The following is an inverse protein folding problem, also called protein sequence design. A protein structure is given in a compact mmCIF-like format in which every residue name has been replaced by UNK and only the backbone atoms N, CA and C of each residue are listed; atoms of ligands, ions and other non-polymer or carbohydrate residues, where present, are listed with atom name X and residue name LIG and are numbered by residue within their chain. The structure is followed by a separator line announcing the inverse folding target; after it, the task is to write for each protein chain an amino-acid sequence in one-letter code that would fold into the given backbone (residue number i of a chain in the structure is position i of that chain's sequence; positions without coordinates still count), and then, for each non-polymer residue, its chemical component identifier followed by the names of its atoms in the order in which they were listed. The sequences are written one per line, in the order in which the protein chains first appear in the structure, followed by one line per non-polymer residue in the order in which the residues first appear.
data_IF_366248226399
#
_entry.id   IF_366248226399
#
_cell.length_a   1.000
_cell.length_b   1.000
_cell.length_c   1.000
_cell.angle_alpha   90.00
_cell.angle_beta   90.00
_cell.angle_gamma   90.00
#
_symmetry.space_group_name_H-M   'P 1'
#
loop_
_entity.id
_entity.type
_entity.pdbx_description
1 polymer ?
#
# COMPACT_ATOMS: atom_id res chain seq x y z
N UNK A 1 34.32 0.78 -18.83
CA UNK A 1 33.58 0.27 -19.17
C UNK A 1 31.92 0.55 -18.42
N UNK A 2 31.30 1.74 -18.45
CA UNK A 2 30.57 1.89 -17.79
C UNK A 2 29.04 1.31 -18.16
N UNK A 3 28.58 0.34 -16.39
CA UNK A 3 27.40 0.02 -16.39
C UNK A 3 26.12 0.35 -17.19
N UNK A 4 25.28 -0.41 -17.85
CA UNK A 4 24.49 0.44 -18.30
C UNK A 4 23.00 0.63 -16.94
N UNK A 5 22.79 2.10 -17.39
CA UNK A 5 21.78 2.45 -16.53
C UNK A 5 20.42 2.04 -16.94
N UNK A 6 19.97 1.10 -16.23
CA UNK A 6 18.66 0.66 -16.16
C UNK A 6 17.42 1.07 -15.42
N UNK A 7 16.62 1.83 -16.49
CA UNK A 7 15.32 2.73 -15.51
C UNK A 7 14.13 1.46 -15.35
N UNK A 8 13.75 1.11 -13.68
CA UNK A 8 12.85 -0.02 -13.66
C UNK A 8 11.85 1.40 -13.97
N UNK A 9 10.26 1.19 -14.95
CA UNK A 9 9.61 1.18 -14.76
C UNK A 9 8.24 0.22 -14.39
N UNK A 10 7.57 0.03 -13.39
CA UNK A 10 6.69 -0.84 -13.47
C UNK A 10 4.83 -0.01 -12.96
N UNK A 11 4.29 -1.00 -13.88
CA UNK A 11 3.00 -0.10 -14.17
C UNK A 11 2.13 0.20 -15.10
N UNK A 12 1.88 -0.30 -15.82
CA UNK A 12 0.58 0.01 -16.79
C UNK A 12 1.13 1.17 -17.82
N UNK A 13 1.80 0.58 -18.79
CA UNK A 13 2.01 1.68 -20.23
C UNK A 13 1.28 1.41 -21.19
N UNK A 14 0.22 2.13 -21.01
CA UNK A 14 -0.44 2.52 -22.45
C UNK A 14 -0.53 1.42 -23.56
N UNK A 15 -1.98 0.83 -23.94
CA UNK A 15 -1.76 0.38 -25.14
C UNK A 15 -0.67 0.80 -26.42
N UNK A 16 -1.21 2.45 -25.94
CA UNK A 16 -0.73 3.21 -27.09
C UNK A 16 0.94 3.31 -26.73
N UNK A 17 1.88 3.38 -25.80
CA UNK A 17 3.37 3.12 -25.95
C UNK A 17 3.67 2.20 -26.25
N UNK A 18 3.09 0.34 -26.14
CA UNK A 18 4.11 -0.42 -27.09
C UNK A 18 3.51 -0.48 -28.57
N UNK A 19 1.97 -0.05 -29.15
CA UNK A 19 2.28 0.51 -30.33
C UNK A 19 3.16 1.04 -30.62
N UNK A 20 3.63 2.12 -29.96
CA UNK A 20 4.96 3.32 -30.38
C UNK A 20 5.82 2.29 -30.22
N UNK A 21 6.21 1.80 -29.52
CA UNK A 21 7.91 0.47 -28.80
C UNK A 21 7.68 -0.47 -30.53
N UNK A 22 6.91 -0.90 -31.04
CA UNK A 22 7.32 -1.34 -31.87
C UNK A 22 7.43 -0.94 -33.10
N UNK A 23 6.93 0.23 -33.69
CA UNK A 23 6.56 0.63 -34.76
C UNK A 23 8.15 1.59 -35.00
N UNK A 24 9.44 1.75 -34.09
CA UNK A 24 10.11 2.18 -34.20
C UNK A 24 11.21 1.09 -33.65
N UNK A 25 10.78 -0.36 -33.79
CA UNK A 25 12.15 -1.39 -33.94
C UNK A 25 12.86 -1.01 -32.62
N UNK A 26 12.39 -1.43 -31.90
CA UNK A 26 12.93 -1.90 -30.52
C UNK A 26 12.38 -3.64 -30.73
N UNK A 27 13.66 -3.94 -29.89
CA UNK A 27 13.22 -5.21 -29.06
C UNK A 27 12.81 -5.08 -28.10
N UNK A 28 11.31 -5.21 -27.53
CA UNK A 28 10.99 -6.03 -26.51
C UNK A 28 11.45 -6.91 -26.24
N UNK A 29 12.50 -6.49 -24.48
CA UNK A 29 13.11 -7.99 -24.02
C UNK A 29 11.81 -8.46 -22.94
N UNK A 30 10.76 -8.94 -23.24
CA UNK A 30 9.78 -10.02 -22.63
C UNK A 30 10.79 -10.86 -21.38
N UNK A 31 10.90 -10.32 -20.11
CA UNK A 31 11.46 -11.29 -19.28
C UNK A 31 10.25 -11.63 -18.09
N UNK A 32 9.87 -12.30 -17.21
CA UNK A 32 9.20 -13.02 -16.65
C UNK A 32 8.27 -13.90 -16.99
N UNK A 33 6.92 -14.34 -16.17
CA UNK A 33 6.19 -16.13 -16.77
C UNK A 33 5.05 -14.96 -17.54
N UNK A 34 4.50 -15.93 -18.33
CA UNK A 34 3.13 -15.17 -19.17
C UNK A 34 2.29 -14.60 -18.30
N UNK A 35 2.07 -14.68 -16.85
CA UNK A 35 1.06 -14.22 -16.46
C UNK A 35 1.51 -12.91 -15.42
N UNK A 36 2.80 -12.61 -15.86
CA UNK A 36 3.23 -11.30 -15.59
C UNK A 36 4.57 -10.55 -15.93
N UNK A 37 4.55 -10.17 -17.47
CA UNK A 37 5.53 -9.47 -18.80
C UNK A 37 6.35 -8.29 -17.84
N UNK A 38 7.38 -8.53 -17.55
CA UNK A 38 8.21 -7.70 -17.47
C UNK A 38 9.27 -6.82 -18.58
N UNK A 39 8.56 -5.83 -18.76
CA UNK A 39 9.15 -5.34 -20.05
C UNK A 39 10.84 -4.40 -19.91
N UNK A 40 11.79 -4.46 -20.14
CA UNK A 40 13.11 -3.92 -20.85
C UNK A 40 12.89 -2.94 -21.98
N UNK A 41 13.63 -1.87 -21.51
CA UNK A 41 13.82 -0.71 -22.20
C UNK A 41 15.39 -0.68 -22.20
N UNK A 42 16.37 -0.31 -22.91
CA UNK A 42 17.37 -0.59 -23.53
C UNK A 42 18.03 1.14 -23.98
N UNK A 43 17.77 1.58 -22.51
CA UNK A 43 18.15 3.23 -22.72
C UNK A 43 18.94 3.60 -23.70
N UNK A 44 19.96 2.76 -24.20
CA UNK A 44 21.45 3.30 -24.35
C UNK A 44 22.07 4.11 -25.50
N UNK A 45 20.80 3.81 -26.72
CA UNK A 45 20.40 4.19 -27.84
C UNK A 45 19.45 5.76 -28.28
N UNK A 46 18.98 6.45 -27.10
CA UNK A 46 18.13 7.03 -27.22
C UNK A 46 19.33 8.48 -27.79
N UNK A 47 18.54 8.27 -29.23
CA UNK A 47 19.31 9.74 -29.81
C UNK A 47 19.08 11.19 -28.95
N UNK A 48 20.26 11.65 -28.41
CA UNK A 48 20.76 12.93 -28.00
C UNK A 48 19.44 13.51 -27.85
N UNK A 49 18.83 14.21 -28.92
CA UNK A 49 17.78 15.09 -29.47
C UNK A 49 16.41 15.25 -28.49
N UNK A 50 15.90 14.17 -27.95
CA UNK A 50 15.10 13.59 -27.10
C UNK A 50 15.21 13.31 -25.56
N UNK A 51 16.22 13.42 -25.64
CA UNK A 51 16.93 13.76 -24.27
C UNK A 51 17.41 14.93 -23.70
N UNK A 52 17.43 15.78 -25.11
CA UNK A 52 17.52 17.30 -24.77
C UNK A 52 16.47 18.07 -24.99
N UNK A 53 15.45 17.82 -25.29
CA UNK A 53 13.77 18.17 -25.54
C UNK A 53 13.13 17.81 -24.45
N UNK A 54 13.56 16.43 -23.58
CA UNK A 54 13.09 16.15 -22.30
C UNK A 54 13.40 17.25 -20.86
N UNK A 55 15.11 17.28 -21.32
CA UNK A 55 15.98 18.05 -20.29
C UNK A 55 15.61 19.99 -20.59
N UNK A 56 14.94 20.39 -21.65
CA UNK A 56 14.21 21.40 -22.32
C UNK A 56 12.72 21.47 -21.09
N UNK A 57 12.36 20.37 -21.43
CA UNK A 57 10.96 20.08 -20.69
C UNK A 57 10.96 20.23 -18.80
N UNK A 58 12.53 19.64 -18.29
CA UNK A 58 12.93 19.47 -17.35
C UNK A 58 13.16 20.85 -16.71
N UNK A 59 13.95 21.96 -17.67
CA UNK A 59 14.64 22.91 -17.60
C UNK A 59 13.55 24.24 -16.97
N UNK A 60 12.41 23.48 -18.29
CA UNK A 60 10.72 24.32 -17.89
C UNK A 60 9.77 23.97 -16.81
N UNK A 61 10.07 22.65 -16.04
CA UNK A 61 9.78 22.54 -14.77
C UNK A 61 10.70 22.92 -13.79
N UNK A 62 9.94 23.44 -13.01
CA UNK A 62 10.60 24.00 -11.41
C UNK A 62 10.29 22.83 -11.08
N UNK A 63 11.24 21.80 -10.76
CA UNK A 63 11.95 20.37 -10.09
C UNK A 63 12.07 21.12 -8.32
N UNK A 64 10.53 20.37 -7.30
CA UNK A 64 10.87 21.01 -6.43
C UNK A 64 10.81 19.93 -5.10
N UNK A 65 12.23 19.66 -4.40
CA UNK A 65 12.34 18.93 -3.34
C UNK A 65 11.53 19.41 -2.32
N UNK A 66 10.74 18.61 -2.07
CA UNK A 66 9.65 18.81 -0.64
C UNK A 66 9.46 17.72 -0.04
N UNK A 67 8.47 17.63 0.84
CA UNK A 67 7.76 16.61 2.03
C UNK A 67 6.67 17.17 1.91
N UNK A 68 6.26 15.48 2.22
CA UNK A 68 4.82 15.53 3.09
C UNK A 68 4.85 14.73 4.30
N UNK A 69 3.67 15.11 5.45
CA UNK A 69 3.57 14.19 6.68
C UNK A 69 2.06 13.95 6.68
N UNK A 70 2.65 12.57 6.73
CA UNK A 70 1.47 11.42 6.50
C UNK A 70 1.12 10.60 8.02
N UNK A 71 0.53 10.13 8.54
CA UNK A 71 0.17 8.89 9.64
C UNK A 71 -0.49 7.76 9.36
N UNK A 72 -0.58 7.49 7.94
CA UNK A 72 -0.99 6.40 6.96
C UNK A 72 0.45 5.64 6.17
N UNK A 73 0.11 4.83 6.16
CA UNK A 73 1.04 4.08 5.16
C UNK A 73 0.58 3.69 3.96
N UNK A 74 1.02 4.20 2.68
CA UNK A 74 1.03 4.01 1.60
C UNK A 74 2.22 4.24 0.59
N UNK A 75 1.94 3.76 -0.51
CA UNK A 75 2.87 3.58 -1.84
C UNK A 75 2.97 4.59 -2.99
N UNK A 76 1.72 5.47 -3.08
CA UNK A 76 1.68 5.99 -3.92
C UNK A 76 0.39 7.10 -3.88
N UNK A 77 0.40 8.13 -4.51
CA UNK A 77 -0.69 9.58 -4.12
C UNK A 77 -1.60 9.13 -5.24
N UNK A 78 -2.36 8.28 -4.69
CA UNK A 78 -4.07 8.29 -5.61
C UNK A 78 -4.73 8.86 -5.47
N UNK A 79 -5.29 9.33 -4.14
CA UNK A 79 -6.71 10.54 -4.10
C UNK A 79 -6.33 11.15 -3.14
N UNK A 80 -7.05 12.51 -3.48
CA UNK A 80 -6.96 13.74 -2.04
C UNK A 80 -8.60 14.29 -1.75
N UNK A 81 -9.17 14.26 -0.96
CA UNK A 81 -10.05 14.46 -0.41
C UNK A 81 -10.22 16.44 -0.36
N UNK A 82 -9.18 17.03 -1.23
CA UNK A 82 -8.64 18.03 -0.92
C UNK A 82 -8.67 18.39 -2.21
N UNK A 83 -8.59 19.59 -2.59
CA UNK A 83 -7.85 20.20 -4.27
C UNK A 83 -7.00 19.98 -4.81
N UNK A 84 -6.01 19.23 -4.25
CA UNK A 84 -4.91 18.57 -4.24
C UNK A 84 -3.85 17.63 -3.36
N UNK A 85 -2.74 17.59 -3.77
CA UNK A 85 -1.68 17.03 -2.78
C UNK A 85 -0.93 17.86 -2.16
N UNK A 86 -0.74 17.98 -0.93
CA UNK A 86 0.32 19.00 -0.03
C UNK A 86 1.06 18.82 0.45
N UNK A 87 2.28 19.72 -0.35
CA UNK A 87 3.91 19.38 0.29
C UNK A 87 4.96 20.63 0.80
N UNK A 88 5.37 20.99 1.27
CA UNK A 88 6.18 21.75 2.28
C UNK A 88 7.42 21.05 2.29
N UNK A 89 7.88 22.22 3.40
CA UNK A 89 9.77 21.86 3.92
C UNK A 89 9.56 20.70 4.89
N UNK A 90 10.90 19.90 5.15
CA UNK A 90 10.75 18.92 5.99
C UNK A 90 10.55 19.35 7.49
N UNK A 91 10.43 20.47 7.78
CA UNK A 91 9.89 21.01 8.77
C UNK A 91 8.69 21.38 9.18
N UNK A 92 7.92 21.58 8.24
CA UNK A 92 6.83 21.84 7.68
C UNK A 92 6.17 20.47 8.09
N UNK A 93 6.15 19.39 7.07
CA UNK A 93 5.99 18.00 7.24
C UNK A 93 6.33 17.72 8.87
N UNK A 94 7.17 17.85 9.50
CA UNK A 94 7.62 17.60 11.10
C UNK A 94 6.11 18.63 11.85
N UNK A 95 5.99 19.37 11.55
CA UNK A 95 5.25 20.72 12.72
C UNK A 95 3.41 20.10 12.19
N UNK A 96 3.24 19.35 11.12
CA UNK A 96 2.09 18.66 11.05
C UNK A 96 1.86 17.57 11.17
N UNK A 97 3.00 16.49 11.78
CA UNK A 97 3.01 15.54 12.46
C UNK A 97 2.76 15.72 14.34
N UNK A 98 2.75 16.69 14.57
CA UNK A 98 2.49 17.31 15.86
C UNK A 98 1.34 17.47 15.66
N UNK A 99 0.21 17.63 15.07
CA UNK A 99 -1.34 17.88 15.24
C UNK A 99 -2.10 16.76 14.42
N UNK A 100 -1.44 15.36 13.98
CA UNK A 100 -2.18 14.35 13.88
C UNK A 100 -1.84 13.21 14.54
N UNK A 101 -2.39 12.11 14.66
CA UNK A 101 -2.57 11.12 15.74
C UNK A 101 -1.42 10.20 14.59
N UNK A 102 -0.68 9.73 15.45
CA UNK A 102 0.61 9.15 15.20
C UNK A 102 0.12 7.77 14.59
N UNK A 103 0.80 7.19 13.57
CA UNK A 103 0.53 6.10 12.90
C UNK A 103 1.05 5.47 14.16
N UNK A 104 0.15 4.30 14.42
CA UNK A 104 0.24 2.86 14.95
C UNK A 104 1.05 1.72 14.12
N UNK A 105 2.09 1.47 14.48
CA UNK A 105 3.11 0.31 13.93
C UNK A 105 3.04 -0.46 14.86
N UNK A 106 2.47 -1.99 15.08
CA UNK A 106 3.02 -2.96 15.63
C UNK A 106 3.63 -4.09 15.30
N UNK A 107 3.84 -5.03 16.14
CA UNK A 107 4.39 -6.53 15.15
C UNK A 107 3.47 -7.50 16.31
N UNK A 108 2.92 -8.47 15.07
CA UNK A 108 1.88 -9.56 15.87
C UNK A 108 2.62 -10.39 15.66
N UNK A 109 2.42 -11.76 16.43
CA UNK A 109 3.10 -12.72 15.95
C UNK A 109 1.63 -13.80 15.80
N UNK A 110 1.56 -14.12 14.44
CA UNK A 110 0.50 -15.35 14.36
C UNK A 110 1.23 -16.74 15.26
N UNK A 111 0.52 -17.04 16.03
CA UNK A 111 1.16 -18.50 16.42
C UNK A 111 0.41 -19.64 15.41
N UNK A 112 1.19 -20.03 14.39
CA UNK A 112 0.81 -20.96 13.73
C UNK A 112 1.71 -22.42 14.60
N UNK A 113 0.66 -23.46 15.27
CA UNK A 113 1.36 -24.52 15.72
C UNK A 113 1.69 -25.39 14.41
N UNK A 114 2.62 -25.72 14.38
CA UNK A 114 3.37 -27.09 13.91
C UNK A 114 3.01 -27.82 13.59
N UNK A 115 1.41 -28.34 14.18
CA UNK A 115 0.92 -29.53 14.84
C UNK A 115 -0.79 -29.28 14.73
N UNK A 116 -1.65 -28.67 14.20
CA UNK A 116 -2.41 -28.34 14.84
C UNK A 116 -2.60 -28.45 16.10
N UNK A 117 -4.07 -27.60 16.37
CA UNK A 117 -3.62 -27.06 17.78
C UNK A 117 -3.69 -28.39 19.12
N UNK A 118 -3.59 -29.23 18.52
CA UNK A 118 -4.00 -31.00 19.11
C UNK A 118 -2.81 -31.57 19.00
N UNK A 119 -1.35 -31.66 18.01
CA UNK A 119 -0.51 -32.46 18.02
C UNK A 119 -1.11 -33.93 17.11
N UNK A 120 -2.04 -33.38 16.27
CA UNK A 120 -2.65 -34.38 14.92
C UNK A 120 -1.98 -34.45 14.21
N UNK A 121 -1.38 -35.65 13.60
CA UNK A 121 -1.26 -36.33 12.33
C UNK A 121 -2.79 -36.70 12.17
N UNK A 122 -3.24 -36.20 11.52
CA UNK A 122 -4.99 -36.09 10.89
C UNK A 122 -4.93 -37.62 11.14
N UNK A 123 -5.49 -37.63 12.50
CA UNK A 123 -6.09 -38.89 12.65
C UNK A 123 -7.05 -39.84 11.73
N UNK A 124 -7.20 -41.41 11.95
CA UNK A 124 -7.97 -42.01 10.84
C UNK A 124 -9.26 -42.36 11.42
N UNK A 125 -10.08 -41.61 11.24
CA UNK A 125 -11.07 -42.25 11.65
C UNK A 125 -12.07 -43.70 11.55
N UNK A 126 -11.20 -44.42 10.70
CA UNK A 126 -11.11 -45.81 10.51
C UNK A 126 -10.02 -46.40 10.88
N UNK A 127 -9.19 -45.89 12.08
CA UNK A 127 -7.97 -46.57 12.71
C UNK A 127 -8.52 -47.26 13.93
N UNK A 128 -7.76 -48.22 13.77
CA UNK A 128 -7.98 -49.58 14.63
C UNK A 128 -7.83 -49.29 16.03
N UNK A 129 -7.13 -48.15 16.45
CA UNK A 129 -6.59 -47.48 17.78
C UNK A 129 -7.45 -46.55 17.74
N UNK A 130 -8.37 -47.10 19.11
CA UNK A 130 -9.11 -45.91 19.68
C UNK A 130 -8.97 -44.88 20.02
N UNK A 131 -7.58 -44.70 20.40
CA UNK A 131 -7.15 -42.86 21.08
C UNK A 131 -6.82 -42.16 19.70
N UNK A 132 -6.26 -42.84 18.50
CA UNK A 132 -6.27 -42.40 17.05
C UNK A 132 -7.44 -42.19 16.51
N UNK A 133 -8.49 -42.89 16.26
CA UNK A 133 -9.74 -42.69 16.01
C UNK A 133 -10.64 -41.73 16.75
N UNK A 134 -10.65 -41.66 18.07
CA UNK A 134 -11.27 -40.46 19.18
C UNK A 134 -10.80 -39.11 18.95
N UNK A 135 -9.50 -39.09 17.90
CA UNK A 135 -8.52 -37.36 18.02
C UNK A 135 -9.71 -37.06 16.51
N UNK A 136 -9.59 -37.94 15.78
CA UNK A 136 -10.00 -38.01 14.43
C UNK A 136 -11.59 -37.70 14.35
N UNK A 137 -11.95 -38.19 15.03
CA UNK A 137 -14.00 -38.15 15.16
C UNK A 137 -14.22 -37.06 16.45
N UNK A 138 -13.39 -36.81 17.59
CA UNK A 138 -14.27 -36.23 18.47
C UNK A 138 -14.00 -34.50 17.92
N UNK A 139 -12.99 -34.11 18.01
CA UNK A 139 -11.74 -32.68 17.48
C UNK A 139 -12.71 -31.94 16.91
N UNK A 140 -12.57 -32.43 15.24
CA UNK A 140 -13.38 -31.63 14.40
C UNK A 140 -14.95 -31.17 14.65
N UNK A 141 -15.32 -31.72 15.68
CA UNK A 141 -16.72 -31.55 15.85
C UNK A 141 -17.43 -30.63 16.78
N UNK A 142 -15.89 -30.37 17.61
CA UNK A 142 -16.24 -29.26 18.99
C UNK A 142 -16.50 -28.18 18.80
N UNK A 143 -17.27 -27.44 18.80
CA UNK A 143 -17.98 -25.77 18.67
C UNK A 143 -16.29 -25.05 19.49
N UNK A 144 -15.95 -25.42 20.65
CA UNK A 144 -15.76 -24.87 21.53
C UNK A 144 -13.56 -25.77 22.29
N UNK A 145 -13.11 -25.98 21.02
CA UNK A 145 -12.02 -26.88 21.47
C UNK A 145 -11.26 -26.12 22.26
N UNK A 146 -10.72 -26.61 23.25
CA UNK A 146 -9.91 -25.65 24.69
C UNK A 146 -8.81 -26.66 24.70
N UNK A 147 -7.53 -25.71 25.18
CA UNK A 147 -6.20 -26.16 25.19
C UNK A 147 -6.16 -27.76 26.20
N UNK A 148 -5.11 -28.52 25.29
CA UNK A 148 -5.37 -30.00 26.46
C UNK A 148 -6.37 -30.77 26.30
N UNK A 149 -6.92 -30.66 25.32
CA UNK A 149 -7.88 -31.39 24.83
C UNK A 149 -7.65 -33.21 24.58
N UNK A 150 -6.36 -33.27 24.00
CA UNK A 150 -5.74 -34.50 23.71
C UNK A 150 -5.20 -35.03 25.09
N UNK A 151 -4.93 -34.26 25.74
CA UNK A 151 -3.93 -35.12 27.01
C UNK A 151 -5.45 -35.56 27.63
N UNK A 152 -6.81 -34.71 28.14
CA UNK A 152 -7.87 -35.08 28.14
C UNK A 152 -8.36 -36.53 27.37
N UNK A 153 -8.52 -36.62 25.84
CA UNK A 153 -8.77 -37.96 25.38
C UNK A 153 -7.82 -39.12 25.72
N UNK A 154 -6.53 -38.60 25.72
CA UNK A 154 -5.74 -39.72 26.05
C UNK A 154 -5.88 -40.33 27.74
N UNK A 155 -6.14 -39.63 28.67
CA UNK A 155 -6.36 -39.97 29.70
C UNK A 155 -7.67 -40.43 30.29
N UNK A 156 -9.25 -40.26 29.09
CA UNK A 156 -10.21 -41.56 29.53
C UNK A 156 -9.86 -42.59 29.65
N UNK A 157 -10.87 -43.43 30.12
CA UNK A 157 -10.66 -44.91 29.99
C UNK A 157 -11.10 -45.19 28.73
N UNK A 158 -11.22 -46.54 28.06
CA UNK A 158 -11.49 -47.15 26.60
C UNK A 158 -13.02 -47.31 26.69
N UNK A 159 -13.69 -47.46 27.56
CA UNK A 159 -14.97 -47.66 27.83
C UNK A 159 -15.70 -45.73 27.35
N UNK A 160 -15.18 -44.87 28.59
CA UNK A 160 -16.06 -43.56 28.67
C UNK A 160 -15.14 -43.12 27.06
N UNK A 161 -14.25 -43.15 26.41
CA UNK A 161 -13.75 -42.72 25.19
C UNK A 161 -14.31 -43.58 24.25
N UNK A 162 -14.98 -44.46 24.23
CA UNK A 162 -15.94 -45.52 23.14
C UNK A 162 -17.10 -44.76 22.93
N UNK A 163 -17.80 -43.98 24.66
CA UNK A 163 -18.77 -43.60 24.37
C UNK A 163 -18.54 -42.18 23.85
N UNK A 164 -17.94 -41.30 24.53
CA UNK A 164 -17.61 -40.14 23.66
C UNK A 164 -17.58 -40.26 22.14
N UNK A 165 -16.89 -41.30 21.25
CA UNK A 165 -16.58 -41.67 19.78
C UNK A 165 -17.93 -41.48 19.21
N UNK A 166 -18.71 -42.35 20.09
CA UNK A 166 -20.04 -42.82 19.33
C UNK A 166 -20.96 -41.31 19.95
N UNK A 167 -20.75 -40.32 20.17
CA UNK A 167 -21.69 -39.59 20.78
C UNK A 167 -21.65 -38.02 19.57
N UNK A 168 -20.13 -38.38 19.35
CA UNK A 168 -19.75 -37.43 18.59
C UNK A 168 -19.63 -37.88 16.82
N UNK A 169 -19.92 -39.13 16.65
CA UNK A 169 -19.64 -39.80 15.61
C UNK A 169 -20.46 -39.09 14.19
N UNK A 170 -21.77 -38.71 14.28
CA UNK A 170 -22.80 -38.15 12.90
C UNK A 170 -23.34 -36.33 13.69
N UNK A 171 -22.09 -35.96 14.67
CA UNK A 171 -22.01 -34.93 14.42
C UNK A 171 -21.18 -33.78 13.45
N UNK A 172 -21.76 -32.93 12.56
CA UNK A 172 -20.89 -31.96 11.57
C UNK A 172 -19.29 -31.30 12.18
N UNK A 173 -18.84 -31.52 10.83
CA UNK A 173 -17.58 -30.96 10.90
C UNK A 173 -17.50 -29.80 11.23
N UNK A 174 -16.99 -28.66 12.08
CA UNK A 174 -16.89 -27.45 12.55
C UNK A 174 -16.61 -26.28 11.81
N UNK A 175 -17.28 -25.53 11.02
CA UNK A 175 -16.40 -24.30 9.91
C UNK A 175 -15.30 -24.00 10.92
N UNK A 176 -15.07 -23.44 12.53
CA UNK A 176 -13.40 -23.35 13.16
C UNK A 176 -13.10 -24.50 13.07
N UNK A 177 -12.98 -25.59 12.79
CA UNK A 177 -11.86 -26.52 12.52
C UNK A 177 -11.19 -26.54 11.53
N UNK A 178 -12.11 -26.26 10.07
CA UNK A 178 -11.46 -25.84 8.72
C UNK A 178 -11.05 -24.85 8.50
N UNK A 179 -11.19 -24.00 9.33
CA UNK A 179 -10.60 -22.47 9.63
C UNK A 179 -8.89 -23.18 10.00
N UNK A 180 -9.04 -23.84 11.07
CA UNK A 180 -7.78 -24.43 12.07
C UNK A 180 -7.22 -25.16 10.65
N UNK A 181 -7.54 -25.77 10.40
CA UNK A 181 -6.56 -26.70 9.16
C UNK A 181 -5.88 -25.88 8.04
N UNK A 182 -6.50 -24.80 7.82
CA UNK A 182 -5.76 -24.00 6.13
C UNK A 182 -4.37 -23.30 7.28
N UNK A 183 -4.23 -23.67 8.42
CA UNK A 183 -2.85 -22.89 9.52
C UNK A 183 -2.00 -24.44 9.30
N UNK A 184 -2.08 -25.39 9.36
CA UNK A 184 -1.36 -26.44 9.61
C UNK A 184 -0.15 -26.41 8.68
N UNK A 185 0.90 -26.90 9.26
CA UNK A 185 2.24 -26.89 8.69
C UNK A 185 2.91 -25.11 8.24
N UNK A 186 2.46 -24.46 8.45
CA UNK A 186 2.73 -23.04 8.24
C UNK A 186 3.60 -22.31 9.36
N UNK A 187 4.63 -22.22 8.93
CA UNK A 187 5.28 -21.52 10.01
C UNK A 187 4.73 -20.29 10.63
N UNK A 188 5.30 -20.33 12.30
CA UNK A 188 4.87 -18.75 12.85
C UNK A 188 5.36 -17.58 12.33
N UNK A 189 4.19 -16.25 11.43
CA UNK A 189 4.57 -15.76 10.93
C UNK A 189 4.06 -14.20 11.68
N UNK A 190 5.74 -13.04 11.25
CA UNK A 190 5.70 -11.90 12.29
C UNK A 190 4.50 -11.25 10.98
N UNK A 191 3.37 -10.48 11.71
CA UNK A 191 2.44 -9.65 10.59
C UNK A 191 3.04 -8.00 11.12
N UNK A 192 3.75 -7.05 10.35
CA UNK A 192 4.20 -5.72 10.81
C UNK A 192 2.58 -4.99 9.80
N UNK A 193 1.86 -4.29 11.40
CA UNK A 193 1.14 -3.48 10.80
C UNK A 193 0.79 -2.19 11.20
N UNK A 194 0.07 -1.54 9.58
CA UNK A 194 0.47 0.11 10.14
C UNK A 194 -1.13 0.14 10.07
N UNK A 195 -1.51 1.11 11.56
CA UNK A 195 -3.07 1.17 11.67
C UNK A 195 -4.14 0.27 11.73
N UNK A 196 -3.80 -0.71 12.28
CA UNK A 196 -4.43 -2.46 11.98
C UNK A 196 -4.46 -3.18 10.54
N UNK A 197 -3.63 -2.13 9.44
CA UNK A 197 -3.80 -3.21 8.07
C UNK A 197 -2.25 -3.73 8.46
N UNK A 198 -2.30 -4.65 8.14
CA UNK A 198 -0.76 -5.96 7.46
C UNK A 198 -0.20 -5.55 6.26
N UNK A 199 1.03 -4.91 6.52
CA UNK A 199 1.72 -4.14 5.24
C UNK A 199 2.67 -5.27 5.40
N UNK A 200 3.47 -6.32 5.88
CA UNK A 200 4.29 -7.00 6.25
C UNK A 200 4.03 -8.32 6.43
N UNK A 201 3.56 -9.47 5.77
CA UNK A 201 4.05 -10.63 6.74
C UNK A 201 5.30 -11.42 6.55
N UNK A 202 5.78 -11.69 7.56
CA UNK A 202 7.21 -12.92 7.14
C UNK A 202 7.45 -13.81 8.76
N UNK A 203 8.56 -15.07 8.07
CA UNK A 203 8.67 -15.69 8.95
C UNK A 203 9.99 -15.27 9.84
N UNK A 204 10.16 -14.34 9.27
CA UNK A 204 11.74 -13.75 10.34
C UNK A 204 11.42 -12.21 11.31
N UNK A 205 11.73 -12.29 12.50
CA UNK A 205 11.55 -11.44 13.40
C UNK A 205 12.11 -10.64 13.07
N UNK A 206 13.67 -10.49 12.61
CA UNK A 206 14.57 -9.27 12.45
C UNK A 206 13.73 -8.50 10.75
N UNK A 207 13.35 -9.54 10.13
CA UNK A 207 12.69 -8.81 9.43
C UNK A 207 11.41 -7.80 8.87
N UNK A 208 10.52 -8.52 10.23
CA UNK A 208 9.55 -7.21 10.61
C UNK A 208 9.83 -6.45 11.35
N UNK A 209 11.35 -6.84 12.28
CA UNK A 209 11.42 -5.72 13.22
C UNK A 209 12.11 -4.26 11.80
N UNK A 210 12.42 -4.44 11.67
CA UNK A 210 13.42 -3.79 9.97
C UNK A 210 12.23 -3.25 9.31
N UNK A 211 11.05 -3.87 9.02
CA UNK A 211 9.84 -3.16 8.59
C UNK A 211 9.20 -2.26 9.40
N UNK A 212 8.74 -2.64 10.67
CA UNK A 212 8.50 -1.87 11.66
C UNK A 212 8.84 -0.51 11.73
N UNK A 213 10.16 -1.05 11.58
CA UNK A 213 10.84 0.80 11.62
C UNK A 213 10.80 1.30 10.71
N UNK A 214 11.32 0.69 9.63
CA UNK A 214 10.68 2.20 7.85
C UNK A 214 9.56 2.31 7.85
N UNK A 215 8.78 1.65 8.43
CA UNK A 215 7.19 2.39 8.31
C UNK A 215 6.93 3.63 8.91
N UNK A 216 7.24 3.32 10.53
CA UNK A 216 7.72 4.47 11.61
C UNK A 216 8.30 5.58 10.79
N UNK A 217 8.96 5.30 10.20
CA UNK A 217 10.26 6.65 9.32
C UNK A 217 9.54 7.01 7.96
N UNK A 218 8.88 6.24 7.65
CA UNK A 218 7.87 7.02 6.53
C UNK A 218 6.73 7.87 6.21
N UNK A 219 6.60 7.81 7.34
CA UNK A 219 5.51 9.21 7.88
C UNK A 219 6.00 10.53 7.74
N UNK A 220 7.28 10.48 6.55
CA UNK A 220 7.74 11.76 6.13
C UNK A 220 8.12 11.27 4.45
N UNK A 221 7.24 11.82 3.68
CA UNK A 221 7.51 11.26 2.28
C UNK A 221 8.56 12.34 1.30
N UNK A 222 9.12 12.65 0.95
CA UNK A 222 10.09 12.88 0.15
C UNK A 222 9.96 12.94 -1.34
N UNK A 223 9.84 14.26 -2.07
CA UNK A 223 9.17 13.91 -3.29
C UNK A 223 9.71 15.11 -4.27
N UNK A 224 10.00 14.90 -5.53
CA UNK A 224 10.33 15.78 -6.15
C UNK A 224 8.72 15.97 -7.60
N UNK A 225 8.45 17.81 -7.30
CA UNK A 225 7.32 17.90 -8.02
C UNK A 225 7.67 18.63 -9.46
N UNK A 226 6.37 18.27 -10.08
CA UNK A 226 6.70 18.99 -11.42
C UNK A 226 5.52 20.01 -11.79
N UNK A 227 5.80 21.13 -11.95
CA UNK A 227 5.32 22.57 -11.40
C UNK A 227 5.89 23.23 -13.05
N UNK A 228 4.47 23.28 -14.21
CA UNK A 228 5.13 23.76 -14.74
C UNK A 228 4.47 25.91 -15.02
N UNK A 229 3.01 25.98 -14.66
CA UNK A 229 2.42 26.95 -14.14
C UNK A 229 1.55 27.31 -13.28
N UNK A 230 2.65 27.07 -11.83
CA UNK A 230 1.62 26.98 -10.55
C UNK A 230 0.84 28.69 -10.66
N UNK A 231 -0.60 28.69 -9.97
CA UNK A 231 -0.80 29.75 -9.55
C UNK A 231 0.06 30.40 -8.20
N UNK A 232 -0.11 31.74 -7.51
CA UNK A 232 0.69 32.09 -6.59
C UNK A 232 -0.36 32.99 -5.54
N UNK A 233 -0.53 31.99 -4.42
CA UNK A 233 -1.88 32.91 -3.69
C UNK A 233 -1.34 32.78 -2.21
N UNK A 234 -1.95 33.17 -1.38
CA UNK A 234 -2.05 33.54 0.39
C UNK A 234 -2.45 32.16 0.93
N UNK A 235 -2.23 31.92 2.34
CA UNK A 235 -2.31 30.76 2.77
C UNK A 235 -3.77 30.66 3.07
N UNK A 236 -4.91 29.59 2.49
CA UNK A 236 -6.14 29.79 3.16
C UNK A 236 -6.40 28.98 4.16
N UNK A 237 -6.03 28.27 4.86
CA UNK A 237 -5.82 27.33 6.00
C UNK A 237 -6.93 25.91 5.32
N UNK A 238 -8.04 26.62 5.12
CA UNK A 238 -9.34 25.20 5.50
C UNK A 238 -9.16 24.98 3.63
N UNK A 239 -8.37 25.61 2.57
CA UNK A 239 -8.58 25.33 1.31
C UNK A 239 -9.81 24.93 1.15
N UNK A 240 -11.12 25.97 1.45
CA UNK A 240 -12.26 25.61 0.64
C UNK A 240 -12.36 25.86 -0.79
N UNK A 241 -13.47 25.13 -1.94
CA UNK A 241 -13.67 25.78 -3.46
C UNK A 241 -13.61 27.27 -3.22
N UNK A 242 -14.78 27.92 -2.46
CA UNK A 242 -15.04 29.05 -2.52
C UNK A 242 -13.90 30.09 -2.16
N UNK A 243 -12.87 30.19 -1.27
CA UNK A 243 -12.20 30.64 -1.12
C UNK A 243 -10.79 30.80 -1.92
N UNK A 244 -10.84 29.55 -2.33
CA UNK A 244 -9.33 29.16 -3.48
C UNK A 244 -10.37 29.95 -5.23
N UNK A 245 -11.45 29.65 -5.08
CA UNK A 245 -12.00 30.59 -6.45
C UNK A 245 -11.85 32.05 -6.30
N UNK A 246 -12.14 32.86 -4.99
CA UNK A 246 -11.81 33.96 -4.83
C UNK A 246 -10.81 34.45 -4.60
N UNK A 247 -9.80 34.16 -4.13
CA UNK A 247 -8.41 34.32 -3.78
C UNK A 247 -7.96 34.48 -5.52
N UNK A 248 -8.37 33.28 -6.45
CA UNK A 248 -7.59 33.11 -7.80
C UNK A 248 -8.71 34.37 -8.88
N UNK A 249 -9.08 35.04 -7.83
CA UNK A 249 -10.38 35.70 -8.95
C UNK A 249 -11.01 35.37 -10.08
N UNK A 250 -11.60 33.71 -10.05
CA UNK A 250 -12.61 33.77 -11.00
C UNK A 250 -13.56 34.81 -11.12
N UNK A 251 -14.21 34.38 -12.40
CA UNK A 251 -15.32 35.36 -12.74
C UNK A 251 -16.64 34.63 -11.54
N UNK A 252 -17.63 35.59 -11.54
CA UNK A 252 -18.88 34.95 -11.13
C UNK A 252 -19.69 33.54 -11.92
N UNK A 253 -19.35 33.53 -13.18
CA UNK A 253 -19.81 32.15 -13.85
C UNK A 253 -19.24 31.14 -13.60
N UNK A 254 -17.72 31.23 -13.00
CA UNK A 254 -17.17 30.25 -12.80
C UNK A 254 -17.15 29.56 -11.73
N UNK A 255 -17.52 31.06 -10.88
CA UNK A 255 -17.70 30.72 -9.03
C UNK A 255 -19.28 29.46 -9.08
N UNK A 256 -19.81 29.89 -10.00
CA UNK A 256 -21.48 29.51 -9.86
C UNK A 256 -21.73 28.26 -10.63
N UNK A 257 -20.45 27.91 -11.32
CA UNK A 257 -20.32 26.28 -11.79
C UNK A 257 -19.64 25.73 -11.04
N UNK A 258 -18.94 25.88 -10.34
CA UNK A 258 -18.03 25.52 -8.90
C UNK A 258 -19.34 24.93 -7.74
N UNK A 259 -20.00 26.15 -7.28
CA UNK A 259 -20.80 25.81 -6.36
C UNK A 259 -22.24 25.24 -6.82
N UNK A 260 -22.48 25.20 -8.08
CA UNK A 260 -23.83 24.00 -8.14
C UNK A 260 -23.68 22.62 -8.57
N UNK A 261 -22.42 22.16 -7.88
CA UNK A 261 -22.04 20.81 -7.57
C UNK A 261 -22.66 20.28 -6.69
N UNK A 262 -22.34 19.17 -6.37
CA UNK A 262 -23.61 18.39 -5.68
C UNK A 262 -22.67 18.30 -4.27
N UNK A 263 -21.41 17.87 -4.14
CA UNK A 263 -20.94 17.60 -3.20
C UNK A 263 -19.51 18.46 -3.12
N UNK A 264 -18.83 17.67 -2.18
CA UNK A 264 -17.55 18.74 -1.91
C UNK A 264 -16.22 18.41 -2.74
N UNK A 265 -16.35 17.22 -3.16
CA UNK A 265 -15.12 16.76 -4.24
C UNK A 265 -15.77 16.92 -5.47
N UNK A 266 -16.78 16.67 -5.83
CA UNK A 266 -17.55 17.44 -7.39
C UNK A 266 -16.86 18.89 -7.57
N UNK A 267 -17.14 19.90 -6.52
CA UNK A 267 -16.41 20.99 -6.30
C UNK A 267 -14.98 21.36 -6.91
N UNK A 268 -14.18 20.36 -5.95
CA UNK A 268 -12.77 20.52 -5.86
C UNK A 268 -12.37 19.79 -7.45
N UNK A 269 -13.37 18.60 -7.95
CA UNK A 269 -12.69 18.63 -9.41
C UNK A 269 -13.17 19.63 -10.63
N UNK A 270 -14.39 20.31 -10.51
CA UNK A 270 -14.86 21.17 -11.25
C UNK A 270 -13.91 22.45 -10.82
N UNK A 271 -13.52 22.55 -9.76
CA UNK A 271 -12.46 23.97 -9.83
C UNK A 271 -11.25 23.57 -10.28
N UNK A 272 -10.60 22.20 -10.11
CA UNK A 272 -9.50 21.59 -10.79
C UNK A 272 -9.78 21.84 -12.41
N UNK A 273 -10.70 21.34 -12.78
CA UNK A 273 -11.13 21.29 -14.49
C UNK A 273 -10.91 22.93 -14.96
N UNK A 274 -11.32 23.89 -13.94
CA UNK A 274 -11.24 25.50 -14.40
C UNK A 274 -9.68 25.83 -14.41
N UNK A 275 -8.57 25.35 -13.25
CA UNK A 275 -7.53 25.73 -13.24
C UNK A 275 -6.69 25.24 -14.35
N UNK A 276 -7.23 23.89 -15.01
CA UNK A 276 -6.14 23.08 -15.72
C UNK A 276 -6.60 23.66 -17.28
N UNK A 277 -7.80 23.80 -17.46
CA UNK A 277 -8.34 24.69 -18.51
C UNK A 277 -7.92 26.26 -18.61
N UNK A 278 -7.34 26.99 -17.77
CA UNK A 278 -6.55 28.09 -17.66
C UNK A 278 -5.10 27.83 -17.81
N UNK A 279 -4.77 26.60 -17.97
CA UNK A 279 -3.26 26.15 -17.62
C UNK A 279 -2.69 26.43 -16.32
N UNK A 280 -3.30 26.26 -15.79
CA UNK A 280 -2.60 26.72 -14.07
C UNK A 280 -2.38 24.69 -14.03
N UNK A 281 -1.19 24.61 -13.52
CA UNK A 281 -1.27 22.99 -12.43
C UNK A 281 -0.92 22.55 -11.54
N UNK A 282 -0.48 24.19 -10.45
CA UNK A 282 -0.76 23.54 -9.33
C UNK A 282 -1.05 24.95 -8.92
N UNK A 283 -0.10 24.96 -7.15
CA UNK A 283 -0.74 26.30 -6.08
C UNK A 283 0.61 26.70 -6.06
N UNK A 284 1.37 27.66 -5.62
CA UNK A 284 2.38 27.89 -4.43
C UNK A 284 1.69 29.32 -3.62
N UNK A 285 1.94 28.55 -2.05
CA UNK A 285 1.50 29.50 -1.14
C UNK A 285 2.77 29.87 -0.06
N UNK A 286 2.37 30.87 0.58
CA UNK A 286 3.33 31.10 1.83
C UNK A 286 2.88 30.67 2.84
N UNK A 287 3.20 29.66 3.36
CA UNK A 287 2.71 28.63 4.53
C UNK A 287 2.71 29.87 5.93
N UNK A 288 1.75 29.81 6.46
CA UNK A 288 1.46 30.98 7.43
C UNK A 288 1.34 29.91 8.76
N UNK A 289 0.86 28.70 8.76
CA UNK A 289 1.12 27.27 9.94
C UNK A 289 2.59 26.96 10.41
N UNK A 290 2.96 26.29 9.18
CA UNK A 290 3.85 25.08 9.52
C UNK A 290 4.97 25.69 8.82
N UNK A 291 6.21 26.31 9.88
CA UNK A 291 7.39 26.63 8.80
C UNK A 291 7.24 27.94 7.88
N UNK A 292 6.14 29.25 8.87
CA UNK A 292 6.10 30.18 8.51
C UNK A 292 6.86 30.95 7.52
N UNK A 293 6.04 31.93 6.63
CA UNK A 293 6.65 32.35 5.26
C UNK A 293 7.69 31.60 4.30
N UNK A 294 7.32 30.59 4.75
CA UNK A 294 8.38 29.59 3.23
C UNK A 294 7.30 29.09 2.03
N UNK A 295 7.58 28.93 1.02
CA UNK A 295 6.42 28.07 0.14
C UNK A 295 6.17 26.83 0.40
N UNK A 296 5.02 26.48 0.07
CA UNK A 296 4.54 25.87 0.29
C UNK A 296 3.61 25.26 -1.35
N UNK A 297 3.65 24.35 -1.34
CA UNK A 297 2.86 23.77 -2.80
C UNK A 297 1.58 22.63 -2.64
N UNK A 298 0.37 22.88 -3.67
CA UNK A 298 -0.36 22.05 -3.92
C UNK A 298 -0.23 21.20 -5.41
N UNK A 299 -0.15 20.28 -5.67
CA UNK A 299 -0.37 19.84 -7.03
C UNK A 299 -1.35 18.85 -7.14
N UNK A 300 -2.15 19.34 -8.24
CA UNK A 300 -3.44 18.54 -8.65
C UNK A 300 -3.07 17.37 -9.03
N UNK A 301 -2.21 16.37 -9.64
CA UNK A 301 -2.54 14.88 -10.57
C UNK A 301 -1.63 14.56 -9.50
N UNK A 302 -1.24 13.21 -9.88
CA UNK A 302 -0.26 12.13 -9.06
C UNK A 302 1.13 12.51 -9.81
N UNK A 303 0.87 12.21 -11.04
CA UNK A 303 2.00 12.22 -12.39
C UNK A 303 2.67 13.52 -12.20
N UNK A 304 2.48 14.19 -11.67
CA UNK A 304 3.35 15.67 -10.60
C UNK A 304 4.17 15.13 -9.63
N UNK A 305 3.88 14.21 -9.39
CA UNK A 305 4.89 13.75 -8.05
C UNK A 305 5.38 12.37 -8.37
N UNK A 306 6.93 12.62 -7.91
CA UNK A 306 7.84 11.78 -8.16
C UNK A 306 8.43 11.47 -6.80
N UNK A 307 8.03 10.56 -6.12
CA UNK A 307 8.11 9.88 -4.88
C UNK A 307 9.74 9.35 -4.94
N UNK A 308 10.66 10.24 -3.87
CA UNK A 308 12.06 9.62 -4.23
C UNK A 308 12.25 9.39 -2.23
N UNK A 309 11.90 7.62 -2.37
CA UNK A 309 12.58 7.35 -1.83
C UNK A 309 13.81 7.30 -1.23
N UNK A 310 15.04 7.25 0.25
CA UNK A 310 16.00 6.78 0.36
C UNK A 310 16.17 5.21 0.57
N UNK A 311 14.78 5.03 0.24
CA UNK A 311 15.00 3.72 0.83
C UNK A 311 14.09 2.79 -0.35
N UNK A 312 14.46 2.13 -1.43
CA UNK A 312 14.29 1.33 -2.11
C UNK A 312 13.57 -0.12 -1.32
N UNK A 313 12.76 -0.13 -1.24
CA UNK A 313 12.02 -1.00 -0.57
C UNK A 313 10.48 -1.86 -1.70
N UNK A 314 10.63 -2.62 -2.58
CA UNK A 314 10.07 -3.46 -3.12
C UNK A 314 10.02 -4.36 -2.21
N UNK A 315 8.41 -4.63 -1.55
CA UNK A 315 7.66 -6.04 -0.76
C UNK A 315 7.46 -6.84 -1.85
N UNK A 316 8.28 -7.82 -2.33
CA UNK A 316 7.57 -9.12 -3.42
C UNK A 316 6.67 -9.62 -2.41
N UNK A 317 5.14 -9.87 -2.70
CA UNK A 317 4.44 -11.23 -2.32
C UNK A 317 4.68 -11.96 -3.32
N UNK A 318 5.57 -13.08 -3.73
CA UNK A 318 5.71 -14.35 -4.42
C UNK A 318 6.55 -15.02 -4.02
N UNK A 319 5.80 -16.47 -3.81
CA UNK A 319 6.32 -17.92 -2.96
C UNK A 319 7.97 -17.58 -3.73
N UNK A 320 8.99 -18.43 -3.12
CA UNK A 320 9.79 -18.97 -3.59
C UNK A 320 9.19 -20.50 -3.60
N UNK A 321 9.13 -20.41 -4.89
CA UNK A 321 9.65 -22.49 -5.25
C UNK A 321 10.89 -22.27 -6.09
N UNK A 322 11.41 -22.46 -5.37
CA UNK A 322 12.91 -23.28 -5.58
C UNK A 322 12.74 -24.27 -4.32
N UNK A 323 12.18 -25.62 -4.81
CA UNK A 323 13.00 -27.00 -4.63
C UNK A 323 11.87 -28.16 -4.79
#
# INVERSE_FOLDING_TARGET
MTAPKVLFIKNAVSEEIKELAKDIGYDLIVGGNADNPVIYCNLSNIANDYIEKWKENCKLANIRNVYHGTNEFFSSFEHSSDIGFHFGTKSAALQRLKSIPRMDVSIEREEFSSESPFGIRVGDENSTDLRVKAKAVIIPRLRHPKPGIVDIINSLSDEELQHEVDSYTNLPITDKYNEMLVNIGKKPQFNVLANGTTILSTEDRNVASCAAKLVKESVIKRANLILRNPIRMSDLGVWSPLDIAREAKLDSFQVDKIMSQSNLEEKYSQLKRIFLDMGIDGIIYKNEVEDTGIDSYIVFSEDQIIITSEFGMTLSNERSLDR
#
